data_IF_466458563599
#
_entry.id   IF_466458563599
#
_cell.length_a   1.000
_cell.length_b   1.000
_cell.length_c   1.000
_cell.angle_alpha   90.00
_cell.angle_beta   90.00
_cell.angle_gamma   90.00
#
_symmetry.space_group_name_H-M   'P 1'
#
loop_
_entity.id
_entity.type
_entity.pdbx_description
1 polymer ?
#
# COMPACT_ATOMS: atom_id res chain seq x y z
N UNK A 1 12.10 1.79 5.45
CA UNK A 1 11.19 2.62 4.46
C UNK A 1 11.31 4.07 5.07
N UNK A 2 11.91 5.13 4.24
CA UNK A 2 12.30 6.50 4.60
C UNK A 2 10.89 7.51 4.89
N UNK A 3 10.64 8.21 4.97
CA UNK A 3 9.14 9.20 5.06
C UNK A 3 9.11 9.58 3.43
N UNK A 4 7.79 9.46 2.90
CA UNK A 4 7.70 9.44 1.71
C UNK A 4 8.24 8.99 0.81
N UNK A 5 8.52 8.09 1.16
CA UNK A 5 9.12 6.90 -0.02
C UNK A 5 8.54 5.49 -0.06
N UNK A 6 8.37 4.96 -1.11
CA UNK A 6 7.64 3.32 -1.07
C UNK A 6 8.61 2.41 -1.61
N UNK A 7 9.96 2.24 -0.59
CA UNK A 7 11.09 1.55 -1.14
C UNK A 7 10.75 0.22 -2.13
N UNK A 8 11.46 -0.09 -3.01
CA UNK A 8 11.37 -1.73 -3.80
C UNK A 8 11.38 -2.14 -2.37
N UNK A 9 12.21 -2.79 -1.94
CA UNK A 9 11.81 -3.74 -0.70
C UNK A 9 10.47 -4.09 -0.17
N UNK A 10 9.78 -2.91 0.23
CA UNK A 10 8.34 -2.24 0.88
C UNK A 10 7.43 -2.82 -0.22
N UNK A 11 7.49 -2.15 -1.70
CA UNK A 11 7.03 -2.72 -2.58
C UNK A 11 7.15 -4.22 -3.13
N UNK A 12 8.23 -4.89 -3.12
CA UNK A 12 8.27 -6.17 -3.44
C UNK A 12 7.74 -6.95 -2.30
N UNK A 13 8.06 -7.16 -0.93
CA UNK A 13 7.19 -7.80 0.04
C UNK A 13 5.52 -7.95 -0.07
N UNK A 14 4.88 -6.92 -0.43
CA UNK A 14 3.36 -6.71 -0.54
C UNK A 14 3.62 -7.12 -2.08
N UNK A 15 3.98 -7.09 -3.05
CA UNK A 15 3.31 -7.81 -4.29
C UNK A 15 3.60 -9.29 -3.98
N UNK A 16 4.72 -9.79 -3.70
CA UNK A 16 5.18 -11.22 -3.60
C UNK A 16 4.22 -11.97 -2.11
N UNK A 17 3.57 -11.56 -1.24
CA UNK A 17 2.79 -12.12 -0.61
C UNK A 17 1.21 -12.83 -1.33
N UNK A 18 1.51 -13.92 -0.93
CA UNK A 18 0.48 -15.22 -1.29
C UNK A 18 -0.36 -15.76 -0.14
N UNK A 19 0.10 -15.18 0.73
CA UNK A 19 -0.79 -15.75 2.36
C UNK A 19 -0.54 -15.13 3.11
N UNK A 20 -1.12 -15.59 4.27
CA UNK A 20 -1.11 -14.85 5.91
C UNK A 20 0.21 -14.76 5.68
N UNK A 21 0.81 -12.98 5.80
CA UNK A 21 2.00 -12.75 6.39
C UNK A 21 2.61 -11.88 7.33
N UNK A 22 2.83 -11.62 8.22
CA UNK A 22 3.24 -9.84 8.56
C UNK A 22 4.47 -9.65 8.30
N UNK A 23 4.60 -8.08 8.08
CA UNK A 23 5.74 -7.82 6.92
C UNK A 23 6.18 -6.27 8.67
N UNK A 24 7.31 -6.64 8.94
CA UNK A 24 7.87 -5.20 9.63
C UNK A 24 8.44 -4.35 9.11
N UNK A 25 8.00 -3.11 8.88
CA UNK A 25 8.64 -1.60 8.34
C UNK A 25 9.33 -0.98 9.86
N UNK A 26 10.66 -0.71 9.17
CA UNK A 26 11.39 0.10 9.70
C UNK A 26 11.25 1.77 9.27
N UNK A 27 10.43 2.40 9.67
CA UNK A 27 10.70 3.82 9.47
C UNK A 27 8.49 3.98 8.97
N UNK A 28 8.47 4.69 8.14
CA UNK A 28 7.13 5.04 7.65
C UNK A 28 6.24 3.97 6.92
N UNK A 29 5.34 3.52 7.55
CA UNK A 29 4.20 2.27 6.82
C UNK A 29 3.06 2.94 6.02
N UNK A 30 2.57 3.91 6.23
CA UNK A 30 1.28 4.18 5.73
C UNK A 30 0.93 4.35 4.08
N UNK A 31 2.26 4.28 3.50
CA UNK A 31 2.53 4.67 2.18
C UNK A 31 2.31 3.22 1.47
N UNK A 32 2.42 2.21 2.39
CA UNK A 32 1.79 0.73 1.77
C UNK A 32 0.78 0.53 1.89
N UNK A 33 -0.25 1.27 1.79
CA UNK A 33 -1.68 1.02 1.78
C UNK A 33 -1.83 1.13 0.27
N UNK A 34 -0.67 2.33 -0.62
CA UNK A 34 -0.75 1.89 -2.19
C UNK A 34 -0.68 0.89 -3.18
N UNK A 35 0.56 0.26 -2.49
CA UNK A 35 0.83 -1.07 -3.37
C UNK A 35 -0.28 -2.28 -2.61
N UNK A 36 -0.85 -2.42 -1.34
CA UNK A 36 -1.58 -2.96 -0.83
C UNK A 36 -2.66 -2.90 -2.03
N UNK A 37 -3.38 -2.01 -1.85
CA UNK A 37 -4.59 -1.53 -3.10
C UNK A 37 -4.49 -2.31 -4.40
N UNK A 38 -3.13 -1.70 -4.58
CA UNK A 38 -2.75 -2.15 -6.32
C UNK A 38 -2.43 -3.70 -6.12
N UNK A 39 -2.61 -4.38 -5.66
CA UNK A 39 -1.29 -6.01 -5.93
C UNK A 39 -2.54 -6.77 -4.84
N UNK A 40 -3.99 -6.27 -4.17
CA UNK A 40 -4.73 -7.16 -3.14
C UNK A 40 -5.78 -7.30 -4.50
N UNK A 41 -6.24 -9.23 -4.52
CA UNK A 41 -7.01 -9.22 -5.06
C UNK A 41 -8.27 -8.58 -5.37
N UNK A 42 -9.12 -8.71 -6.03
CA UNK A 42 -10.52 -7.97 -6.51
C UNK A 42 -11.49 -8.17 -5.34
N UNK A 43 -11.70 -7.32 -4.80
CA UNK A 43 -13.22 -7.21 -3.39
C UNK A 43 -12.32 -7.69 -1.84
N UNK A 44 -11.28 -7.33 -2.35
CA UNK A 44 -10.03 -7.89 -0.90
C UNK A 44 -10.54 -6.21 -0.35
N UNK A 45 -10.22 -6.03 1.09
CA UNK A 45 -10.54 -4.54 2.22
C UNK A 45 -8.79 -4.79 2.46
N UNK A 46 -8.60 -3.21 1.60
CA UNK A 46 -7.23 -2.78 2.75
C UNK A 46 -7.87 -2.29 4.03
N UNK A 47 -7.00 -2.55 5.29
CA UNK A 47 -7.72 -1.52 6.44
C UNK A 47 -6.59 -1.26 7.13
N UNK A 48 -6.31 0.27 7.75
CA UNK A 48 -5.66 0.59 8.28
C UNK A 48 -5.95 1.74 9.47
N UNK A 49 -5.61 2.30 10.46
CA UNK A 49 -6.09 2.95 11.22
C UNK A 49 -5.42 4.36 10.63
N UNK A 50 -6.13 4.95 10.96
CA UNK A 50 -6.51 6.60 11.16
C UNK A 50 -5.70 6.97 12.64
N UNK A 51 -4.96 7.85 13.59
CA UNK A 51 -4.44 8.24 14.44
C UNK A 51 -5.76 9.05 15.23
N UNK A 52 -6.12 8.95 15.79
CA UNK A 52 -7.57 10.03 16.62
C UNK A 52 -8.80 10.32 15.74
N UNK A 53 -8.70 9.37 14.80
CA UNK A 53 -9.39 9.75 13.65
C UNK A 53 -10.64 8.02 13.87
N UNK A 54 -9.74 6.69 13.64
CA UNK A 54 -10.20 5.21 13.63
C UNK A 54 -9.83 4.68 13.05
N UNK A 55 -10.68 4.03 12.34
CA UNK A 55 -10.04 2.80 10.53
C UNK A 55 -10.56 3.42 9.31
N UNK A 56 -9.80 3.20 8.47
CA UNK A 56 -10.18 3.69 7.18
C UNK A 56 -10.38 2.34 6.24
N UNK A 57 -11.10 1.77 5.52
CA UNK A 57 -11.41 0.33 5.04
C UNK A 57 -11.53 0.99 3.33
N UNK A 58 -10.82 0.38 2.44
CA UNK A 58 -10.78 0.64 1.10
C UNK A 58 -10.78 -0.74 0.37
N UNK A 59 -12.28 -1.30 -0.01
CA UNK A 59 -12.03 -2.22 -1.45
C UNK A 59 -11.20 -2.00 -2.33
N UNK A 60 -10.62 -2.99 -2.58
CA UNK A 60 -9.37 -3.43 -4.24
C UNK A 60 -10.48 -3.62 -5.33
N UNK A 61 -11.13 -2.45 -5.64
CA UNK A 61 -11.85 -2.61 -7.04
C UNK A 61 -11.32 -1.62 -7.87
N UNK A 62 -11.83 -1.97 -9.48
CA UNK A 62 -11.21 -1.39 -10.48
C UNK A 62 -11.00 0.32 -10.31
N UNK A 63 -11.51 0.72 -9.73
CA UNK A 63 -12.04 2.52 -9.30
C UNK A 63 -10.65 3.04 -8.80
N UNK A 64 -10.98 2.09 -7.52
CA UNK A 64 -9.15 2.47 -6.63
C UNK A 64 -8.13 1.96 -6.82
N UNK A 65 -7.99 0.46 -7.46
CA UNK A 65 -6.35 -0.05 -8.26
C UNK A 65 -6.21 1.03 -9.56
N UNK A 66 -6.80 1.67 -9.97
CA UNK A 66 -7.05 2.87 -11.50
C UNK A 66 -6.30 4.15 -10.52
N UNK A 67 -6.62 4.68 -9.59
CA UNK A 67 -6.53 6.23 -9.02
C UNK A 67 -4.78 5.69 -8.46
N UNK A 68 -4.38 4.67 -7.38
CA UNK A 68 -3.47 4.03 -7.16
C UNK A 68 -2.59 4.18 -7.89
N UNK A 69 -2.89 3.26 -8.89
CA UNK A 69 -1.99 3.06 -10.09
C UNK A 69 -1.70 4.66 -11.20
N UNK A 70 -2.49 5.73 -11.11
CA UNK A 70 -1.89 7.02 -11.09
C UNK A 70 -1.50 7.58 -10.44
N UNK A 71 -1.70 7.78 -9.11
CA UNK A 71 -1.02 8.27 -8.29
C UNK A 71 0.81 7.77 -8.24
N UNK A 72 0.64 6.65 -8.11
CA UNK A 72 2.24 5.60 -8.12
C UNK A 72 2.52 6.38 -10.06
N UNK A 73 2.43 6.79 -10.46
CA UNK A 73 2.77 6.81 -11.97
C UNK A 73 3.53 8.40 -11.54
N UNK A 74 2.56 9.17 -10.62
CA UNK A 74 3.51 10.77 -10.76
C UNK A 74 4.18 10.70 -9.53
N UNK A 75 4.66 9.68 -9.16
CA UNK A 75 5.59 9.65 -7.74
C UNK A 75 6.64 9.20 -8.36
N UNK A 76 8.23 10.14 -8.20
CA UNK A 76 9.45 10.36 -8.54
C UNK A 76 10.08 8.90 -7.83
N UNK A 77 10.61 8.14 -8.81
CA UNK A 77 11.84 7.73 -8.90
C UNK A 77 12.92 7.74 -8.18
N UNK A 78 13.37 7.93 -6.97
CA UNK A 78 14.79 7.92 -6.15
C UNK A 78 15.36 6.82 -5.90
N UNK A 79 16.75 7.63 -6.26
CA UNK A 79 17.95 6.68 -6.37
C UNK A 79 18.84 6.31 -5.11
#
# INVERSE_FOLDING_TARGET
NPPGVITDELWDAIKKMRSKQKIFIEGEEDLASLPAILFAPLGALIVYGIPEEGIEVIEANEKNKKRVNEDIKKMEVVE
#
